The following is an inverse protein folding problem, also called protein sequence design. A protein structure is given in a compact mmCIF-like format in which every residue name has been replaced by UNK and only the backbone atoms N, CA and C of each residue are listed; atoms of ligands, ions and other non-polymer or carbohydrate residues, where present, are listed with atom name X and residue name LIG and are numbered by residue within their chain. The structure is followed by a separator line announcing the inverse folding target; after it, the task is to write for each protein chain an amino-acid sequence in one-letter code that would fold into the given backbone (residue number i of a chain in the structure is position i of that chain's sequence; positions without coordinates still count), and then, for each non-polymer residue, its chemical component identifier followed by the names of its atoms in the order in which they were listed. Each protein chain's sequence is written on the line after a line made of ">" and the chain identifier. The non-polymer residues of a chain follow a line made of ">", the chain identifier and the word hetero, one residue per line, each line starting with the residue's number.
data_IF_708269114847
#
_entry.id   IF_708269114847
#
_cell.length_a   1.000
_cell.length_b   1.000
_cell.length_c   1.000
_cell.angle_alpha   90.00
_cell.angle_beta   90.00
_cell.angle_gamma   90.00
#
_symmetry.space_group_name_H-M   'P 1'
#
loop_
_entity.id
_entity.type
_entity.pdbx_description
1 polymer ?
#
# COMPACT_ATOMS: atom_id res chain seq x y z
N UNK A 1 -13.91 1.66 -29.65
CA UNK A 1 -14.63 1.53 -28.34
C UNK A 1 -14.36 2.97 -27.20
N UNK A 2 -13.28 2.84 -27.18
CA UNK A 2 -12.70 3.83 -25.82
C UNK A 2 -12.55 4.93 -26.85
N UNK A 3 -12.56 5.73 -27.86
CA UNK A 3 -12.97 7.10 -28.62
C UNK A 3 -14.07 7.71 -28.10
N UNK A 4 -15.11 7.32 -27.95
CA UNK A 4 -16.73 7.85 -27.98
C UNK A 4 -17.15 8.03 -26.81
N UNK A 5 -16.07 8.34 -25.67
CA UNK A 5 -16.17 8.42 -23.86
C UNK A 5 -16.04 10.10 -23.79
N UNK A 6 -15.86 11.21 -24.82
CA UNK A 6 -15.13 12.14 -24.73
C UNK A 6 -16.05 13.34 -24.34
N UNK A 7 -17.12 12.93 -23.57
CA UNK A 7 -18.60 13.82 -23.85
C UNK A 7 -19.08 14.20 -22.45
N UNK A 8 -18.74 13.93 -21.34
CA UNK A 8 -19.18 14.31 -20.60
C UNK A 8 -18.00 14.68 -19.23
N UNK A 9 -18.06 16.09 -18.61
CA UNK A 9 -17.37 16.89 -17.74
C UNK A 9 -17.99 17.04 -16.49
N UNK A 10 -19.04 15.84 -16.13
CA UNK A 10 -19.56 15.63 -14.65
C UNK A 10 -18.56 14.91 -14.07
N UNK A 11 -18.55 14.95 -13.27
CA UNK A 11 -17.85 14.24 -11.62
C UNK A 11 -18.33 12.78 -11.96
N UNK A 12 -17.10 11.62 -11.20
CA UNK A 12 -17.98 10.16 -11.01
C UNK A 12 -19.01 10.29 -10.11
N UNK A 13 -20.11 9.66 -10.01
CA UNK A 13 -20.86 9.23 -9.11
C UNK A 13 -20.45 8.53 -8.41
N UNK A 14 -21.36 8.56 -6.77
CA UNK A 14 -20.79 7.93 -6.00
C UNK A 14 -20.75 6.37 -6.20
N UNK A 15 -21.84 5.93 -7.01
CA UNK A 15 -21.70 4.11 -7.84
C UNK A 15 -20.57 4.12 -8.41
N UNK A 16 -20.34 4.59 -9.39
CA UNK A 16 -19.15 4.51 -10.08
C UNK A 16 -17.72 4.91 -9.59
N UNK A 17 -17.69 5.47 -8.43
CA UNK A 17 -16.02 5.69 -7.15
C UNK A 17 -16.62 4.55 -6.76
N UNK A 18 -17.43 4.04 -6.38
CA UNK A 18 -17.33 2.34 -5.61
C UNK A 18 -16.97 1.37 -6.71
N UNK A 19 -18.19 1.10 -7.66
CA UNK A 19 -17.18 0.05 -8.54
C UNK A 19 -15.83 0.34 -9.28
N UNK A 20 -15.40 1.36 -9.73
CA UNK A 20 -13.91 1.67 -9.58
C UNK A 20 -13.21 1.01 -8.88
N UNK A 21 -13.06 1.63 -7.30
CA UNK A 21 -12.04 1.49 -6.70
C UNK A 21 -12.10 -0.05 -6.17
N UNK A 22 -12.98 -0.88 -5.97
CA UNK A 22 -13.47 -2.57 -5.97
C UNK A 22 -12.72 -3.22 -7.34
N UNK A 23 -12.93 -2.45 -8.34
CA UNK A 23 -12.55 -2.99 -9.62
C UNK A 23 -10.91 -3.14 -9.88
N UNK A 24 -10.61 -2.17 -9.20
CA UNK A 24 -8.99 -1.97 -8.89
C UNK A 24 -8.60 -2.74 -8.03
N UNK A 25 -9.13 -2.44 -6.63
CA UNK A 25 -8.84 -3.94 -5.67
C UNK A 25 -8.98 -4.88 -6.18
N UNK A 26 -9.64 -4.97 -7.17
CA UNK A 26 -9.62 -6.73 -7.71
C UNK A 26 -8.78 -6.92 -8.70
N UNK A 27 -8.68 -6.11 -9.59
CA UNK A 27 -7.41 -6.38 -10.94
C UNK A 27 -6.14 -5.80 -10.37
N UNK A 28 -6.05 -5.16 -9.67
CA UNK A 28 -4.40 -4.96 -9.49
C UNK A 28 -3.99 -6.32 -9.23
N UNK A 29 -4.06 -7.21 -8.29
CA UNK A 29 -3.94 -8.55 -7.51
C UNK A 29 -4.02 -9.81 -8.50
N UNK A 30 -4.83 -9.76 -9.78
CA UNK A 30 -5.20 -10.42 -10.77
C UNK A 30 -3.78 -10.80 -11.68
N UNK A 31 -3.07 -9.28 -11.36
CA UNK A 31 -1.93 -8.95 -12.45
C UNK A 31 -0.90 -9.16 -11.23
N UNK A 32 -0.55 -8.65 -10.23
CA UNK A 32 0.51 -8.95 -9.17
C UNK A 32 0.53 -10.19 -9.05
N UNK A 33 -0.70 -11.14 -9.33
CA UNK A 33 -0.25 -12.59 -8.89
C UNK A 33 0.67 -13.03 -10.32
N UNK A 34 0.89 -12.64 -11.59
CA UNK A 34 1.41 -13.25 -12.48
C UNK A 34 3.25 -13.73 -12.32
N UNK A 35 3.96 -12.85 -11.93
CA UNK A 35 5.10 -12.91 -10.95
C UNK A 35 5.36 -14.28 -10.11
N UNK A 36 4.05 -14.44 -9.43
CA UNK A 36 4.49 -15.97 -8.40
C UNK A 36 4.57 -16.99 -9.63
N UNK A 37 3.44 -16.68 -10.65
CA UNK A 37 2.85 -17.78 -11.49
C UNK A 37 4.11 -18.28 -12.38
N UNK A 38 4.63 -17.40 -12.88
CA UNK A 38 5.44 -17.65 -14.22
C UNK A 38 6.61 -17.32 -13.57
N UNK A 39 6.87 -16.93 -12.39
CA UNK A 39 8.80 -16.88 -11.84
C UNK A 39 8.89 -18.22 -10.65
N UNK A 40 9.83 -18.43 -10.11
CA UNK A 40 10.74 -19.57 -10.02
C UNK A 40 9.60 -20.10 -8.68
N UNK A 41 8.56 -19.73 -7.93
CA UNK A 41 7.29 -20.28 -7.12
C UNK A 41 6.91 -21.48 -8.24
N UNK A 42 6.22 -21.06 -9.33
CA UNK A 42 5.55 -21.78 -9.78
C UNK A 42 4.06 -22.04 -9.20
N UNK A 43 3.84 -21.08 -8.86
CA UNK A 43 2.41 -20.74 -7.77
C UNK A 43 1.32 -21.23 -8.36
N UNK A 44 0.54 -22.07 -7.79
CA UNK A 44 -1.23 -22.05 -8.54
C UNK A 44 -1.57 -20.93 -8.73
N UNK A 45 -2.42 -20.48 -9.65
CA UNK A 45 -2.91 -19.21 -9.51
C UNK A 45 -3.95 -18.30 -8.19
N UNK A 46 -4.81 -19.59 -7.74
CA UNK A 46 -5.46 -19.15 -6.44
C UNK A 46 -4.23 -18.63 -5.04
N UNK A 47 -3.38 -19.81 -5.09
CA UNK A 47 -2.13 -19.14 -4.19
C UNK A 47 -1.25 -17.45 -4.48
N UNK A 48 -1.15 -18.19 -5.41
CA UNK A 48 -0.32 -16.81 -6.52
C UNK A 48 -1.17 -15.02 -6.33
N UNK A 49 -2.62 -15.29 -6.54
CA UNK A 49 -3.50 -14.49 -5.94
C UNK A 49 -3.53 -14.22 -4.64
N UNK A 50 -3.75 -14.54 -3.91
CA UNK A 50 -4.16 -14.57 -2.55
C UNK A 50 -3.05 -14.02 -1.87
N UNK A 51 -1.73 -14.15 -2.35
CA UNK A 51 -0.19 -13.76 -2.07
C UNK A 51 -0.19 -12.18 -2.59
N UNK A 52 -0.46 -11.93 -3.52
CA UNK A 52 -0.63 -10.40 -4.83
C UNK A 52 -1.84 -9.75 -3.73
N UNK A 53 -2.75 -10.44 -3.80
CA UNK A 53 -4.24 -9.49 -2.69
C UNK A 53 -3.32 -9.48 -1.36
N UNK A 54 -3.26 -10.40 -0.59
CA UNK A 54 -2.30 -10.19 1.02
C UNK A 54 -1.76 -9.25 0.81
N UNK A 55 -0.76 -8.50 -0.24
CA UNK A 55 0.22 -7.60 -0.49
C UNK A 55 -0.78 -6.53 -0.56
N UNK A 56 -1.38 -6.19 -1.39
CA UNK A 56 -1.80 -5.26 -1.92
C UNK A 56 -2.71 -4.22 -0.57
N UNK A 57 -3.34 -5.60 -0.14
CA UNK A 57 -4.73 -5.00 1.07
C UNK A 57 -3.73 -4.80 2.52
N UNK A 58 -2.49 -4.99 2.28
CA UNK A 58 -1.49 -5.02 3.36
C UNK A 58 -1.75 -5.78 4.81
N UNK A 59 -2.46 -6.82 4.46
CA UNK A 59 -3.02 -7.61 5.19
C UNK A 59 -1.34 -8.87 5.88
N UNK A 60 -0.39 -8.98 5.13
CA UNK A 60 0.55 -9.43 5.70
C UNK A 60 0.13 -11.39 5.58
N UNK A 61 -0.96 -11.42 5.36
CA UNK A 61 -0.99 -13.20 5.40
C UNK A 61 -0.41 -13.96 4.52
N UNK A 62 0.60 -15.03 4.52
CA UNK A 62 1.44 -15.25 3.79
C UNK A 62 1.01 -17.12 3.41
N UNK A 63 0.82 -17.39 2.22
CA UNK A 63 0.95 -18.65 1.77
C UNK A 63 2.10 -19.66 0.86
N UNK A 64 3.12 -18.81 0.71
CA UNK A 64 4.47 -19.07 0.63
C UNK A 64 5.05 -19.95 1.75
N UNK A 65 5.64 -20.83 1.71
CA UNK A 65 6.96 -21.34 2.66
C UNK A 65 8.54 -21.36 2.05
N UNK A 66 9.76 -21.24 2.69
CA UNK A 66 10.99 -21.38 2.33
C UNK A 66 10.70 -20.29 2.13
N UNK A 67 10.93 -19.23 2.54
CA UNK A 67 11.03 -17.57 2.05
C UNK A 67 12.33 -17.30 2.02
N UNK A 68 13.20 -18.03 3.03
CA UNK A 68 14.86 -17.97 2.92
C UNK A 68 15.34 -18.44 1.59
N UNK A 69 15.10 -19.13 0.88
CA UNK A 69 15.42 -19.87 -0.30
C UNK A 69 15.09 -19.16 -1.89
N UNK A 70 13.63 -18.32 -1.11
CA UNK A 70 12.63 -17.60 -2.61
C UNK A 70 13.92 -16.57 -3.39
N UNK A 71 13.93 -16.81 -4.89
CA UNK A 71 14.65 -15.09 -5.38
C UNK A 71 14.30 -13.89 -5.09
N UNK A 72 15.26 -13.43 -4.78
CA UNK A 72 15.07 -11.48 -4.17
C UNK A 72 14.37 -10.92 -4.70
N UNK A 73 13.84 -11.22 -6.27
CA UNK A 73 12.97 -10.47 -6.98
C UNK A 73 11.60 -10.71 -6.75
N UNK A 74 11.50 -11.64 -6.11
CA UNK A 74 9.79 -12.33 -5.45
C UNK A 74 9.93 -11.91 -4.68
N UNK A 75 10.81 -12.00 -3.57
CA UNK A 75 11.00 -11.07 -2.18
C UNK A 75 10.44 -9.27 -2.55
N UNK A 76 11.70 -8.90 -3.35
CA UNK A 76 11.25 -7.67 -3.45
C UNK A 76 9.65 -7.29 -4.51
N UNK A 77 9.32 -8.06 -5.08
CA UNK A 77 8.06 -7.92 -5.66
C UNK A 77 6.81 -8.29 -4.28
N UNK A 78 6.82 -9.05 -3.55
CA UNK A 78 5.87 -8.89 -2.29
C UNK A 78 5.91 -7.43 -1.98
N UNK A 79 7.43 -6.84 -1.18
CA UNK A 79 6.99 -5.89 -0.84
C UNK A 79 6.44 -4.28 -1.22
N UNK A 80 6.78 -4.62 -2.81
CA UNK A 80 6.48 -3.77 -3.10
C UNK A 80 4.76 -3.69 -3.22
N UNK A 81 3.91 -4.65 -3.60
CA UNK A 81 2.79 -5.03 -3.76
C UNK A 81 2.26 -4.13 -2.29
N UNK A 82 2.99 -4.48 -1.42
CA UNK A 82 2.79 -3.96 0.18
C UNK A 82 2.91 -2.78 0.04
N UNK A 83 3.64 -2.14 -0.03
CA UNK A 83 3.85 -0.54 -0.33
C UNK A 83 3.20 0.13 -1.04
N UNK A 84 2.65 -0.36 -2.03
CA UNK A 84 1.69 0.36 -2.98
C UNK A 84 0.32 0.48 -2.64
N UNK A 85 0.17 -0.82 -1.87
CA UNK A 85 -1.35 -0.95 -1.14
C UNK A 85 -1.17 0.12 -0.23
N UNK A 86 -0.32 0.27 0.70
CA UNK A 86 -0.69 1.65 1.76
C UNK A 86 -0.42 2.34 1.29
N UNK A 87 -0.53 2.97 0.15
CA UNK A 87 -0.10 4.12 -0.44
C UNK A 87 -1.56 4.51 -1.07
N UNK A 88 -2.70 2.93 -1.83
CA UNK A 88 -3.66 3.03 -2.05
C UNK A 88 -4.55 3.13 -1.07
N UNK A 89 -4.31 2.63 -0.04
CA UNK A 89 -5.80 2.85 0.97
C UNK A 89 -5.61 4.49 1.37
N UNK A 90 -4.41 4.68 1.65
CA UNK A 90 -4.89 6.02 1.79
C UNK A 90 -5.22 7.61 1.15
N UNK A 91 -4.95 6.71 -0.26
CA UNK A 91 -5.54 7.28 -1.42
C UNK A 91 -7.21 7.20 -1.73
N UNK A 92 -7.37 6.00 -1.31
CA UNK A 92 -8.66 5.72 -1.51
C UNK A 92 -9.53 6.34 -0.36
N UNK A 93 -8.99 6.41 0.99
CA UNK A 93 -9.43 6.73 2.25
C UNK A 93 -9.90 8.61 2.04
N UNK A 94 -9.01 8.87 1.26
CA UNK A 94 -9.01 10.60 0.74
C UNK A 94 -10.23 11.37 0.10
N UNK A 95 -10.01 10.27 -0.72
CA UNK A 95 -11.24 10.32 -2.04
C UNK A 95 -12.47 9.87 -1.53
N UNK A 96 -13.15 8.89 -0.59
CA UNK A 96 -14.51 8.40 -0.02
C UNK A 96 -14.63 9.62 1.54
N UNK A 97 -14.02 9.66 2.21
CA UNK A 97 -14.16 9.97 3.51
C UNK A 97 -14.79 11.72 3.27
N UNK A 98 -14.44 12.56 2.02
CA UNK A 98 -15.53 13.89 1.79
C UNK A 98 -16.84 13.58 1.18
N UNK A 99 -16.75 12.74 0.70
CA UNK A 99 -18.12 12.14 -0.17
C UNK A 99 -19.47 11.12 0.97
N UNK A 100 -18.61 10.80 1.96
CA UNK A 100 -19.87 9.58 2.79
C UNK A 100 -20.18 10.60 3.76
N UNK A 101 -19.92 11.73 4.30
CA UNK A 101 -20.52 12.46 4.72
C UNK A 101 -20.34 12.14 6.24
N UNK A 102 -19.81 11.32 6.69
CA UNK A 102 -19.85 10.66 7.93
C UNK A 102 -19.59 11.51 9.14
N UNK A 103 -20.50 11.88 9.93
CA UNK A 103 -20.34 11.81 11.71
C UNK A 103 -19.33 13.62 11.71
N UNK A 104 -20.01 15.12 11.86
CA UNK A 104 -18.79 15.42 12.54
C UNK A 104 -18.55 16.70 11.79
N UNK A 105 -18.01 16.00 10.38
CA UNK A 105 -17.72 16.77 9.45
C UNK A 105 -18.98 18.23 8.65
N UNK A 106 -20.06 17.82 9.18
CA UNK A 106 -20.52 19.11 8.63
C UNK A 106 -20.76 20.02 9.45
N UNK A 107 -20.54 19.89 10.74
CA UNK A 107 -20.64 21.14 11.41
C UNK A 107 -19.23 21.79 11.27
N UNK A 108 -17.94 21.49 10.68
CA UNK A 108 -16.83 22.03 10.03
C UNK A 108 -17.13 22.24 8.69
N UNK A 109 -17.78 22.11 8.04
CA UNK A 109 -18.11 22.69 7.50
C UNK A 109 -19.21 23.86 7.23
N UNK A 110 -20.28 23.94 7.55
CA UNK A 110 -21.15 25.08 7.89
C UNK A 110 -20.22 26.35 8.79
N UNK A 111 -19.33 26.42 9.43
CA UNK A 111 -18.50 27.15 9.92
C UNK A 111 -17.20 27.33 9.04
N UNK A 112 -16.69 27.27 8.30
CA UNK A 112 -15.57 27.21 7.46
C UNK A 112 -16.22 27.75 6.04
N UNK A 113 -16.99 27.65 5.81
CA UNK A 113 -17.98 27.85 3.86
C UNK A 113 -17.71 29.06 3.24
N UNK A 114 -17.45 30.30 4.61
CA UNK A 114 -17.55 31.54 4.34
C UNK A 114 -16.24 32.24 3.58
N UNK A 115 -15.24 31.47 4.76
CA UNK A 115 -13.43 31.89 4.88
C UNK A 115 -12.78 30.95 3.82
N UNK A 116 -13.21 29.88 3.80
CA UNK A 116 -12.13 28.98 3.02
C UNK A 116 -12.50 28.39 1.92
N UNK A 117 -13.31 29.22 0.70
CA UNK A 117 -13.37 28.95 -0.64
C UNK A 117 -12.37 28.83 -1.22
N UNK A 118 -10.79 29.19 -0.67
CA UNK A 118 -9.62 29.41 -1.15
C UNK A 118 -8.66 28.71 -0.86
N UNK A 119 -8.99 27.37 0.37
CA UNK A 119 -7.89 27.11 1.24
C UNK A 119 -8.25 25.35 0.81
N UNK A 120 -8.81 24.82 0.38
CA UNK A 120 -8.93 23.12 0.09
C UNK A 120 -8.24 23.08 -0.89
N UNK A 121 -6.77 22.55 -0.87
CA UNK A 121 -6.11 21.67 -1.96
C UNK A 121 -6.47 20.95 -2.86
N UNK A 122 -6.03 21.25 -3.70
CA UNK A 122 -6.87 19.91 -4.87
C UNK A 122 -6.19 18.67 -4.17
N UNK A 123 -7.17 17.74 -4.15
CA UNK A 123 -7.03 16.52 -4.29
C UNK A 123 -5.57 15.98 -4.67
N UNK A 124 -5.16 16.27 -6.00
CA UNK A 124 -3.95 15.74 -6.04
C UNK A 124 -2.96 16.36 -5.61
N UNK A 125 -3.16 17.85 -4.74
CA UNK A 125 -1.97 18.18 -4.10
C UNK A 125 -1.17 17.42 -3.04
N UNK A 126 -2.56 16.95 -2.45
CA UNK A 126 -2.68 16.44 -0.83
C UNK A 126 -2.08 14.88 -1.28
N UNK A 127 -2.52 14.17 -2.30
CA UNK A 127 -2.00 12.99 -2.24
C UNK A 127 -0.49 13.07 -2.85
N UNK A 128 -0.17 14.14 -3.54
CA UNK A 128 1.45 14.36 -3.97
C UNK A 128 1.96 14.87 -2.38
N UNK A 129 1.42 15.25 -1.48
CA UNK A 129 2.26 15.59 -0.37
C UNK A 129 2.17 14.40 0.65
N UNK A 130 1.67 13.28 0.68
CA UNK A 130 1.49 12.00 1.44
C UNK A 130 2.54 10.98 0.82
N UNK A 131 2.36 11.08 -0.93
CA UNK A 131 3.71 10.26 -1.01
C UNK A 131 4.73 10.74 -0.81
N UNK A 132 5.17 11.97 -0.90
CA UNK A 132 6.43 12.34 -0.53
C UNK A 132 6.69 12.15 0.87
N UNK A 133 5.48 12.08 1.70
CA UNK A 133 6.27 11.73 3.10
C UNK A 133 6.20 10.25 3.24
N UNK A 134 5.20 9.95 2.54
CA UNK A 134 5.34 7.87 2.76
C UNK A 134 6.66 7.96 2.42
N UNK A 135 7.42 8.52 0.94
CA UNK A 135 8.53 7.80 0.83
C UNK A 135 9.87 8.53 1.80
N UNK A 136 9.98 9.70 2.27
CA UNK A 136 10.62 10.19 3.05
C UNK A 136 11.02 8.84 4.13
N UNK A 137 9.39 8.92 5.18
CA UNK A 137 9.65 7.98 6.32
C UNK A 137 9.72 6.36 5.70
N UNK A 138 9.86 5.91 4.56
CA UNK A 138 10.13 4.80 3.95
C UNK A 138 11.99 4.61 4.23
N UNK A 139 12.51 6.20 3.21
CA UNK A 139 13.95 6.14 3.51
C UNK A 139 14.55 5.85 4.59
N UNK A 140 14.06 6.81 5.90
CA UNK A 140 14.20 6.94 7.08
C UNK A 140 14.62 5.51 8.07
N UNK A 141 13.26 5.20 7.46
CA UNK A 141 13.15 3.09 8.22
C UNK A 141 13.89 2.78 7.51
N UNK A 142 14.94 2.40 6.19
CA UNK A 142 15.62 1.93 5.50
C UNK A 142 17.15 2.06 6.31
N UNK A 143 16.78 3.49 6.51
CA UNK A 143 18.60 3.85 7.19
C UNK A 143 18.49 3.42 8.25
N UNK A 144 17.59 3.08 9.34
CA UNK A 144 17.49 2.69 10.61
C UNK A 144 17.87 1.23 10.27
N UNK A 145 17.09 0.70 9.48
CA UNK A 145 17.60 -1.43 9.32
C UNK A 145 18.45 -1.07 9.14
N UNK A 146 19.00 -0.49 8.14
CA UNK A 146 20.80 -0.96 7.75
C UNK A 146 21.63 -0.63 9.10
N UNK A 147 21.29 0.40 10.04
CA UNK A 147 22.23 0.59 11.04
C UNK A 147 21.96 -0.12 12.51
N UNK A 148 21.09 -1.16 11.98
CA UNK A 148 21.03 -2.22 12.92
C UNK A 148 21.71 -3.11 12.86
N UNK A 149 21.81 -3.61 11.38
CA UNK A 149 22.86 -4.48 10.66
C UNK A 149 22.07 -5.42 9.76
N UNK A 150 20.71 -4.95 9.49
CA UNK A 150 20.20 -5.59 8.25
C UNK A 150 21.31 -5.39 7.05
N UNK A 151 21.00 -6.66 6.22
CA UNK A 151 21.36 -6.02 4.96
C UNK A 151 20.50 -5.07 3.42
N UNK A 152 21.24 -4.23 3.04
CA UNK A 152 20.78 -3.50 2.15
C UNK A 152 19.33 -4.18 1.25
N UNK A 153 19.64 -5.17 1.29
CA UNK A 153 18.35 -5.38 0.64
C UNK A 153 17.20 -6.31 1.82
N UNK A 154 17.30 -6.98 2.87
CA UNK A 154 16.64 -6.53 3.78
C UNK A 154 15.91 -5.24 4.26
N UNK A 155 16.86 -4.63 4.79
CA UNK A 155 16.31 -3.48 5.34
C UNK A 155 15.56 -2.40 4.13
N UNK A 156 15.75 -2.48 2.98
CA UNK A 156 14.68 -2.39 1.52
C UNK A 156 13.07 -2.67 2.13
N UNK A 157 13.15 -3.92 1.68
CA UNK A 157 12.22 -5.07 1.60
C UNK A 157 11.37 -4.60 3.06
N UNK A 158 12.14 -4.84 4.05
CA UNK A 158 11.49 -4.98 5.49
C UNK A 158 11.16 -3.75 5.83
N UNK A 159 11.36 -2.06 5.63
CA UNK A 159 10.96 -0.69 5.82
C UNK A 159 9.80 -0.43 4.75
N UNK A 160 9.81 -1.37 3.07
CA UNK A 160 7.89 -1.22 2.71
C UNK A 160 7.50 -1.69 3.67
N UNK A 161 7.62 -3.16 3.71
CA UNK A 161 6.24 -3.81 4.10
C UNK A 161 6.09 -3.48 6.08
N UNK A 162 7.02 -2.82 6.39
CA UNK A 162 6.81 -1.84 7.65
C UNK A 162 6.16 -0.69 8.00
N UNK A 163 6.36 0.25 6.80
CA UNK A 163 6.01 1.51 6.78
C UNK A 163 4.28 1.83 5.90
N UNK A 164 3.79 0.33 5.62
CA UNK A 164 3.10 -0.16 4.78
C UNK A 164 2.07 -0.60 6.28
N UNK A 165 2.52 -0.87 6.65
CA UNK A 165 2.01 -1.21 8.40
C UNK A 165 1.17 -2.83 7.86
N UNK A 166 2.28 -3.61 6.94
CA UNK A 166 1.72 -4.68 5.84
C UNK A 166 2.58 -6.01 6.91
N UNK A 167 4.13 -5.83 7.36
CA UNK A 167 4.81 -7.11 7.91
C UNK A 167 5.05 -8.48 6.85
N UNK A 168 4.93 -8.23 5.83
CA UNK A 168 5.48 -9.07 5.03
C UNK A 168 7.06 -9.17 5.43
N UNK A 169 7.95 -10.64 5.71
CA UNK A 169 9.06 -10.68 5.70
C UNK A 169 9.90 -11.54 4.31
N UNK A 170 10.81 -11.43 4.41
CA UNK A 170 12.11 -12.08 3.50
C UNK A 170 12.12 -13.21 4.18
N UNK A 171 11.60 -13.46 5.21
CA UNK A 171 12.05 -15.09 6.17
C UNK A 171 11.19 -16.05 7.04
N UNK A 172 10.76 -17.26 7.01
CA UNK A 172 9.86 -17.84 7.57
C UNK A 172 9.84 -17.69 9.10
N UNK A 173 10.74 -17.19 9.65
CA UNK A 173 11.03 -17.05 11.16
C UNK A 173 10.56 -15.06 11.25
N UNK A 174 10.20 -14.63 10.25
CA UNK A 174 9.76 -12.75 10.51
C UNK A 174 11.21 -12.16 11.12
N UNK A 175 10.86 -11.21 11.84
CA UNK A 175 11.61 -10.96 12.94
C UNK A 175 12.85 -11.72 13.46
N UNK A 176 12.49 -13.00 13.94
CA UNK A 176 12.88 -13.80 14.66
C UNK A 176 14.29 -14.02 13.81
N UNK A 177 14.37 -14.04 12.39
CA UNK A 177 15.54 -14.44 11.48
C UNK A 177 16.53 -13.01 12.05
N UNK A 178 16.19 -12.34 12.42
CA UNK A 178 17.33 -10.87 12.99
C UNK A 178 17.84 -10.65 14.37
N UNK A 179 18.51 -9.72 14.58
CA UNK A 179 19.37 -9.74 15.55
C UNK A 179 18.21 -9.00 16.52
N UNK A 180 18.08 -9.53 18.03
CA UNK A 180 17.24 -9.18 19.19
C UNK A 180 17.37 -7.58 19.52
N UNK A 181 16.00 -6.88 18.83
CA UNK A 181 15.96 -5.76 19.35
C UNK A 181 15.15 -4.95 17.85
N UNK A 182 15.51 -5.47 16.48
CA UNK A 182 15.16 -5.30 15.29
C UNK A 182 13.62 -5.13 15.28
N UNK A 183 13.02 -5.96 15.89
CA UNK A 183 11.27 -6.27 15.94
C UNK A 183 11.08 -4.77 16.37
N UNK A 184 11.88 -3.57 17.36
CA UNK A 184 11.46 -2.88 17.97
C UNK A 184 10.89 -1.23 17.01
N UNK A 185 12.31 -1.45 16.16
CA UNK A 185 12.52 -1.05 15.08
C UNK A 185 11.19 -0.80 13.92
N UNK A 186 10.42 -2.18 13.54
CA UNK A 186 8.96 -2.51 13.13
C UNK A 186 7.89 -1.36 13.98
N UNK A 187 8.08 -1.72 15.02
CA UNK A 187 6.46 -1.49 16.13
C UNK A 187 6.82 0.15 15.71
N UNK A 188 7.92 1.00 16.10
CA UNK A 188 8.04 2.24 16.14
C UNK A 188 7.57 3.19 14.67
N UNK A 189 8.19 2.55 13.76
CA UNK A 189 7.30 2.57 12.08
C UNK A 189 5.97 1.77 11.98
N UNK A 190 5.22 1.12 12.89
CA UNK A 190 4.17 0.94 12.17
C UNK A 190 3.03 1.71 12.95
N UNK A 191 3.55 2.49 14.00
CA UNK A 191 2.90 3.62 14.63
C UNK A 191 2.70 5.00 14.07
#
# INVERSE_FOLDING_TARGET
>A
ALACSNGVKEGLTIQQTFLLTTGVWLGLPLFGALPFMFGATEARYVDAFFEAMSGLTTTGATVFTNLDTMPKGLLLWRGILQWFGGIGIIVVAMVFLPELRVGGMQIFKAEAFDTLGKILPKATTIAIQISVIYLAITMICILVYFSVGLSAFDATVHAMTTVATGGFSNYDASFGAFKPGTEYVCVIFMI
#
